data_IF_205241736726
#
_entry.id   IF_205241736726
#
_cell.length_a   1.000
_cell.length_b   1.000
_cell.length_c   1.000
_cell.angle_alpha   90.00
_cell.angle_beta   90.00
_cell.angle_gamma   90.00
#
_symmetry.space_group_name_H-M   'P 1'
#
loop_
_entity.id
_entity.type
_entity.pdbx_description
1 polymer ?
#
# COMPACT_ATOMS: atom_id res chain seq x y z
N UNK A 1 17.72 21.04 -3.16
CA UNK A 1 16.66 21.04 -2.83
C UNK A 1 16.18 20.25 -2.04
N UNK A 2 15.18 20.34 -1.43
CA UNK A 2 14.49 19.20 -0.43
C UNK A 2 13.04 18.68 -0.61
N UNK A 3 13.01 17.84 -1.64
CA UNK A 3 11.42 17.19 -1.61
C UNK A 3 10.64 16.53 -0.72
N UNK A 4 9.63 16.83 -0.13
CA UNK A 4 8.64 15.84 0.65
C UNK A 4 7.51 15.93 0.10
N UNK A 5 7.27 14.36 0.20
CA UNK A 5 5.89 13.87 -0.55
C UNK A 5 4.79 14.03 0.20
N UNK A 6 3.66 14.38 -0.14
CA UNK A 6 2.48 14.87 0.39
C UNK A 6 1.57 14.15 0.05
N UNK A 7 2.12 12.75 -0.63
CA UNK A 7 1.00 10.99 -0.59
C UNK A 7 1.78 10.60 0.48
N UNK A 8 1.26 9.62 0.49
CA UNK A 8 2.16 8.33 1.27
C UNK A 8 2.87 7.79 0.14
N UNK A 9 4.42 7.65 0.62
CA UNK A 9 5.28 7.69 -0.33
C UNK A 9 5.35 5.63 -0.52
N UNK A 10 5.14 5.47 0.54
CA UNK A 10 4.79 3.64 1.07
C UNK A 10 3.45 3.25 0.29
N UNK A 11 3.18 2.96 -1.24
CA UNK A 11 1.75 2.08 -1.88
C UNK A 11 2.32 0.96 -2.47
N UNK A 12 1.32 0.40 -3.36
CA UNK A 12 1.60 -0.75 -4.22
C UNK A 12 0.01 -0.85 -4.95
N UNK A 13 0.09 -1.46 -6.23
CA UNK A 13 -1.14 -1.93 -6.46
C UNK A 13 -1.28 -3.62 -6.92
N UNK A 14 -2.17 -3.96 -7.02
CA UNK A 14 -2.44 -5.51 -6.68
C UNK A 14 -3.29 -5.61 -8.20
N UNK A 15 -3.61 -6.89 -8.97
CA UNK A 15 -3.87 -7.12 -10.23
C UNK A 15 -5.32 -7.00 -10.19
N UNK A 16 -6.70 -6.55 -9.33
CA UNK A 16 -7.69 -6.75 -8.97
C UNK A 16 -8.05 -4.87 -8.72
N UNK A 17 -9.50 -4.34 -9.09
CA UNK A 17 -10.58 -3.55 -8.94
C UNK A 17 -11.56 -4.44 -8.98
N UNK A 18 -12.05 -3.34 -7.73
CA UNK A 18 -13.32 -3.72 -7.13
C UNK A 18 -14.91 -3.14 -8.02
N UNK A 19 -13.92 -1.99 -8.58
CA UNK A 19 -15.39 -0.93 -9.27
C UNK A 19 -15.34 -1.35 -10.78
N UNK A 20 -16.75 -1.11 -10.36
CA UNK A 20 -17.41 -1.28 -12.40
C UNK A 20 -18.10 0.03 -12.88
N UNK A 21 -18.57 0.33 -13.89
CA UNK A 21 -18.75 1.49 -14.64
C UNK A 21 -19.72 2.08 -13.41
N UNK A 22 -21.25 1.39 -12.85
CA UNK A 22 -21.32 1.93 -11.81
C UNK A 22 -21.84 0.95 -10.72
N UNK A 23 -21.62 0.99 -9.57
CA UNK A 23 -20.78 0.22 -8.37
C UNK A 23 -20.26 -0.65 -8.51
N UNK A 24 -20.18 -1.91 -8.18
CA UNK A 24 -18.83 -2.85 -7.98
C UNK A 24 -18.94 -4.02 -9.05
N UNK A 25 -17.77 -4.55 -9.17
CA UNK A 25 -17.67 -5.56 -10.23
C UNK A 25 -18.83 -6.96 -9.43
N UNK A 26 -19.46 -7.90 -10.50
CA UNK A 26 -20.43 -8.94 -10.05
C UNK A 26 -19.71 -9.85 -8.66
N UNK A 27 -18.66 -10.13 -8.89
CA UNK A 27 -17.88 -10.40 -8.26
C UNK A 27 -17.40 -10.16 -6.99
N UNK A 28 -17.24 -9.10 -6.72
CA UNK A 28 -16.50 -7.53 -5.83
C UNK A 28 -17.10 -8.97 -4.39
N UNK A 29 -18.64 -8.68 -3.99
CA UNK A 29 -18.96 -9.02 -2.82
C UNK A 29 -19.00 -10.24 -2.36
N UNK A 30 -18.47 -11.35 -3.33
CA UNK A 30 -18.09 -12.84 -3.20
C UNK A 30 -16.62 -13.04 -2.50
N UNK A 31 -15.60 -12.62 -3.42
CA UNK A 31 -14.07 -12.78 -3.27
C UNK A 31 -13.08 -11.61 -2.53
N UNK A 32 -13.89 -10.47 -2.51
CA UNK A 32 -13.03 -9.81 -0.87
C UNK A 32 -13.86 -9.57 0.40
N UNK A 33 -12.64 -10.27 0.76
CA UNK A 33 -13.05 -10.80 1.85
C UNK A 33 -14.02 -9.79 3.44
N UNK A 34 -13.66 -8.84 3.51
CA UNK A 34 -14.07 -7.45 3.79
C UNK A 34 -15.32 -6.61 3.50
N UNK A 35 -15.64 -7.15 2.39
CA UNK A 35 -16.52 -6.13 1.26
C UNK A 35 -17.68 -5.52 2.07
N UNK A 36 -18.56 -6.75 2.69
CA UNK A 36 -19.66 -6.31 3.59
C UNK A 36 -19.60 -4.73 4.38
N UNK A 37 -17.78 -5.20 5.38
CA UNK A 37 -17.65 -4.35 6.26
C UNK A 37 -17.31 -2.91 6.01
N UNK A 38 -16.05 -2.91 4.41
CA UNK A 38 -16.20 -1.54 4.48
C UNK A 38 -16.77 -1.18 2.85
N UNK A 39 -18.14 -1.41 2.78
CA UNK A 39 -19.47 -1.10 1.60
C UNK A 39 -19.40 0.07 2.15
N UNK A 40 -19.47 1.35 1.63
CA UNK A 40 -19.70 2.81 1.63
C UNK A 40 -20.69 3.26 0.70
N UNK A 41 -20.99 2.12 -0.44
CA UNK A 41 -22.11 3.05 -1.41
C UNK A 41 -21.24 2.71 -2.48
N UNK A 42 -22.09 2.92 -4.00
CA UNK A 42 -21.93 2.26 -4.96
C UNK A 42 -20.69 2.76 -5.64
N UNK A 43 -19.79 3.99 -5.41
CA UNK A 43 -18.80 4.59 -6.15
C UNK A 43 -17.42 4.68 -5.07
N UNK A 44 -17.74 3.61 -4.07
CA UNK A 44 -15.97 3.88 -3.04
C UNK A 44 -15.74 2.45 -2.99
N UNK A 45 -14.44 2.27 -3.90
CA UNK A 45 -13.57 1.21 -3.36
C UNK A 45 -13.67 0.57 -2.25
N UNK A 46 -14.05 -0.96 -1.79
CA UNK A 46 -13.28 -1.36 -0.69
C UNK A 46 -11.74 -2.35 -0.76
N UNK A 47 -11.30 -1.64 -1.90
CA UNK A 47 -9.99 -2.43 -1.89
C UNK A 47 -8.99 -0.93 -1.42
N UNK A 48 -9.21 0.12 -1.68
CA UNK A 48 -8.39 1.18 -1.50
C UNK A 48 -8.00 1.29 -0.42
N UNK A 49 -6.75 1.46 -0.18
CA UNK A 49 -6.03 2.32 1.03
C UNK A 49 -6.37 0.60 2.27
N UNK A 50 -6.49 -0.42 1.87
CA UNK A 50 -5.70 -1.54 2.74
C UNK A 50 -4.57 -1.90 2.44
N UNK A 51 -4.01 -2.61 3.88
CA UNK A 51 -3.02 -2.50 4.18
C UNK A 51 -1.87 -3.55 3.75
N UNK A 52 -1.00 -3.92 3.10
CA UNK A 52 0.05 -5.57 3.07
C UNK A 52 1.16 -5.07 3.37
N UNK A 53 1.78 -6.63 4.37
CA UNK A 53 3.34 -6.65 4.22
C UNK A 53 3.87 -7.34 3.19
N UNK A 54 5.33 -6.66 2.90
CA UNK A 54 5.93 -7.21 1.68
C UNK A 54 6.86 -7.24 2.31
N UNK A 55 7.64 -9.02 2.45
CA UNK A 55 8.78 -9.37 2.75
C UNK A 55 10.30 -9.44 1.44
N UNK A 56 11.41 -9.47 2.03
CA UNK A 56 12.21 -9.51 1.16
C UNK A 56 13.37 -9.81 1.98
N UNK A 57 13.97 -10.63 1.76
CA UNK A 57 14.45 -11.36 3.15
C UNK A 57 14.14 -11.27 4.40
N UNK A 58 15.09 -10.53 5.30
CA UNK A 58 14.96 -10.08 6.63
C UNK A 58 14.34 -9.02 7.27
N UNK A 59 13.79 -8.47 5.43
CA UNK A 59 13.36 -7.19 5.58
C UNK A 59 11.30 -7.22 5.78
N UNK A 60 10.58 -6.37 6.24
CA UNK A 60 9.40 -6.41 5.74
C UNK A 60 9.20 -4.68 5.76
N UNK A 61 8.12 -4.22 4.87
CA UNK A 61 7.25 -2.88 4.33
C UNK A 61 6.01 -2.85 4.57
N UNK A 62 5.50 -1.93 4.90
CA UNK A 62 4.15 -1.79 4.79
C UNK A 62 3.90 -1.10 4.00
N UNK A 63 2.60 -1.17 2.72
CA UNK A 63 2.25 -0.34 1.40
C UNK A 63 0.70 -0.45 1.87
N UNK A 64 -0.22 0.63 1.70
CA UNK A 64 -1.51 0.73 1.09
C UNK A 64 -1.31 0.70 -0.23
N UNK A 65 -2.77 0.01 -0.45
CA UNK A 65 -3.38 -0.67 -1.72
C UNK A 65 -3.52 0.98 -2.16
N UNK A 66 -3.18 1.22 -3.53
CA UNK A 66 -3.81 2.72 -3.88
C UNK A 66 -4.11 2.76 -5.66
N UNK A 67 -3.58 1.60 -6.38
CA UNK A 67 -3.93 1.51 -7.53
C UNK A 67 -4.37 -0.22 -8.37
N UNK A 68 -4.67 -0.44 -9.51
CA UNK A 68 -4.98 -1.52 -9.99
C UNK A 68 -4.36 -2.25 -10.66
N UNK A 69 -3.36 -3.03 -10.34
CA UNK A 69 -2.26 -3.56 -11.46
C UNK A 69 -1.51 -4.51 -11.07
N UNK A 70 -0.06 -4.93 -11.71
CA UNK A 70 0.44 -4.67 -13.03
C UNK A 70 -0.42 -5.45 -13.81
N UNK A 71 -0.72 -4.58 -15.42
CA UNK A 71 -1.24 -5.36 -16.50
C UNK A 71 -2.39 -5.67 -16.90
N UNK A 72 -3.35 -6.26 -15.77
CA UNK A 72 -4.64 -6.08 -15.51
C UNK A 72 -5.32 -5.66 -14.07
N UNK A 73 -6.44 -6.12 -14.35
CA UNK A 73 -7.53 -5.33 -12.70
C UNK A 73 -8.68 -6.46 -12.58
N UNK A 74 -8.68 -7.50 -13.05
CA UNK A 74 -9.27 -8.54 -13.10
C UNK A 74 -8.84 -9.99 -12.43
N UNK A 75 -7.78 -10.29 -11.71
CA UNK A 75 -7.26 -11.20 -11.20
C UNK A 75 -7.23 -11.51 -9.78
N UNK A 76 -8.57 -11.36 -9.33
CA UNK A 76 -9.00 -11.44 -8.24
C UNK A 76 -8.84 -13.25 -7.32
N UNK A 77 -8.35 -14.28 -8.16
CA UNK A 77 -7.96 -15.35 -7.53
C UNK A 77 -6.43 -15.29 -7.28
N UNK A 78 -5.41 -14.80 -7.68
CA UNK A 78 -4.53 -13.97 -7.12
C UNK A 78 -4.27 -13.22 -5.96
N UNK A 79 -5.20 -12.39 -5.98
CA UNK A 79 -5.51 -11.25 -4.55
C UNK A 79 -5.68 -11.80 -3.48
N UNK A 80 -6.87 -12.90 -3.69
CA UNK A 80 -7.34 -12.91 -2.35
C UNK A 80 -7.62 -14.95 -2.71
N UNK A 81 -6.95 -15.50 -3.44
CA UNK A 81 -7.04 -16.74 -3.62
C UNK A 81 -5.82 -17.34 -3.59
N UNK A 82 -5.59 -18.58 -4.09
CA UNK A 82 -4.37 -19.38 -4.47
C UNK A 82 -3.62 -19.46 -5.74
N UNK A 83 -3.93 -18.73 -6.90
CA UNK A 83 -3.26 -18.78 -7.70
C UNK A 83 -2.01 -18.07 -7.76
N UNK A 84 -1.23 -18.18 -8.66
CA UNK A 84 0.04 -17.51 -8.84
C UNK A 84 -0.38 -16.83 -9.73
N UNK A 85 0.79 -15.05 -9.91
CA UNK A 85 0.32 -14.18 -10.77
C UNK A 85 0.57 -14.47 -11.75
N UNK A 86 -0.17 -14.78 -12.95
CA UNK A 86 -0.59 -15.18 -14.17
C UNK A 86 0.63 -14.53 -15.40
N UNK A 87 1.18 -14.81 -16.25
CA UNK A 87 2.09 -14.87 -17.31
C UNK A 87 1.78 -12.59 -17.60
N UNK A 88 3.09 -11.93 -17.95
CA UNK A 88 2.33 -11.04 -18.47
C UNK A 88 4.23 -10.89 -18.86
N UNK A 89 4.24 -9.18 -19.41
CA UNK A 89 5.50 -8.57 -20.15
C UNK A 89 6.91 -8.75 -18.93
N UNK A 90 6.74 -8.96 -17.78
CA UNK A 90 7.50 -9.08 -16.48
C UNK A 90 7.20 -9.90 -15.73
N UNK A 91 7.24 -11.06 -16.75
CA UNK A 91 7.42 -12.50 -16.18
C UNK A 91 6.72 -12.70 -15.49
N UNK A 92 5.23 -12.09 -15.37
CA UNK A 92 4.49 -13.35 -13.67
C UNK A 92 4.45 -12.14 -12.62
N UNK A 93 4.76 -10.82 -12.78
CA UNK A 93 4.69 -9.66 -11.71
C UNK A 93 3.19 -9.94 -11.15
N UNK A 94 2.52 -9.87 -9.85
CA UNK A 94 1.88 -9.67 -9.22
C UNK A 94 1.10 -8.83 -8.24
N UNK A 95 2.26 -7.92 -7.97
CA UNK A 95 2.43 -6.90 -7.50
C UNK A 95 3.50 -5.95 -7.39
N UNK A 96 2.77 -4.59 -8.19
CA UNK A 96 3.68 -3.10 -8.13
C UNK A 96 3.87 -2.55 -6.69
N UNK A 97 4.87 -1.94 -6.77
CA UNK A 97 5.74 -1.52 -5.38
C UNK A 97 6.14 0.03 -5.84
N UNK A 98 5.75 0.96 -4.55
CA UNK A 98 6.67 2.43 -5.32
C UNK A 98 7.92 2.15 -5.36
N UNK A 99 8.10 3.21 -5.67
CA UNK A 99 9.92 3.61 -5.34
C UNK A 99 10.63 3.39 -4.08
N UNK A 100 9.83 3.78 -3.10
CA UNK A 100 9.91 4.09 -1.45
C UNK A 100 9.82 2.62 -1.12
N UNK A 101 8.97 1.45 -1.44
CA UNK A 101 9.52 0.29 -0.68
C UNK A 101 10.19 -0.60 -1.42
N UNK A 102 10.41 -0.51 -2.80
CA UNK A 102 11.46 -1.18 -3.72
C UNK A 102 12.96 -0.63 -2.85
N UNK A 103 13.14 0.85 -2.89
CA UNK A 103 14.23 0.84 -2.21
C UNK A 103 14.69 0.69 -0.50
N UNK A 104 13.35 0.42 0.49
CA UNK A 104 13.53 0.32 1.58
C UNK A 104 14.00 -1.20 1.70
N UNK A 105 13.44 -2.04 1.08
CA UNK A 105 13.25 -3.39 0.74
C UNK A 105 14.80 -4.04 0.07
N UNK A 106 15.05 -2.75 -0.59
CA UNK A 106 16.63 -3.41 -1.93
C UNK A 106 15.91 -4.13 -2.83
N UNK A 107 15.39 -3.88 -3.79
CA UNK A 107 14.62 -4.53 -4.68
C UNK A 107 14.88 -4.52 -6.21
N UNK A 108 15.42 -5.50 -6.65
CA UNK A 108 15.12 -4.81 -8.26
C UNK A 108 14.39 -4.39 -9.23
N UNK A 109 14.35 -4.07 -10.31
CA UNK A 109 13.35 -3.89 -11.19
C UNK A 109 12.24 -4.60 -11.08
N UNK A 110 12.56 -6.03 -11.26
CA UNK A 110 11.85 -7.10 -11.16
C UNK A 110 12.22 -8.04 -10.46
N UNK A 111 11.61 -8.77 -9.12
CA UNK A 111 11.99 -9.47 -8.24
C UNK A 111 10.76 -10.63 -7.14
N UNK A 112 11.10 -11.09 -6.50
CA UNK A 112 10.78 -12.19 -6.06
C UNK A 112 10.52 -11.55 -4.34
N UNK A 113 9.09 -11.48 -3.81
CA UNK A 113 8.98 -11.26 -2.43
C UNK A 113 7.21 -11.88 -2.11
N UNK A 114 7.12 -12.29 -0.71
CA UNK A 114 6.38 -12.63 -0.12
C UNK A 114 5.63 -11.43 0.16
N UNK A 115 4.13 -11.80 0.18
CA UNK A 115 3.17 -10.49 0.83
C UNK A 115 2.08 -10.60 1.09
N UNK A 116 1.25 -10.22 2.45
CA UNK A 116 0.04 -10.45 2.79
C UNK A 116 -0.87 -9.41 3.28
N UNK A 117 -2.23 -9.52 3.23
CA UNK A 117 -2.67 -8.30 3.56
C UNK A 117 -2.49 -8.25 5.42
N UNK A 118 -2.77 -7.06 5.79
CA UNK A 118 -2.73 -6.57 7.26
C UNK A 118 -3.29 -6.00 7.82
N UNK A 119 -3.74 -5.96 8.82
CA UNK A 119 -5.02 -5.19 9.36
C UNK A 119 -4.26 -3.67 9.90
N UNK A 120 -4.87 -2.58 10.08
CA UNK A 120 -3.86 -1.39 10.30
C UNK A 120 -3.48 -1.34 12.02
N UNK A 121 -3.84 -1.67 12.55
CA UNK A 121 -3.39 -2.02 13.91
C UNK A 121 -2.44 -3.03 14.03
N UNK A 122 -2.23 -3.78 13.43
CA UNK A 122 -1.06 -4.69 13.07
C UNK A 122 0.36 -4.37 12.30
N UNK A 123 -0.21 -3.03 11.59
CA UNK A 123 0.92 -2.11 11.39
C UNK A 123 1.62 -1.35 11.81
N UNK A 124 2.82 -1.64 12.41
CA UNK A 124 3.92 -0.84 13.46
C UNK A 124 4.33 0.31 12.74
N UNK A 125 4.38 1.36 13.21
CA UNK A 125 4.76 2.48 13.29
C UNK A 125 6.35 2.51 12.50
N UNK A 126 6.79 3.04 11.11
CA UNK A 126 7.92 2.88 10.05
C UNK A 126 7.60 4.04 9.42
N UNK A 127 8.62 3.56 8.13
CA UNK A 127 8.84 4.52 7.12
C UNK A 127 7.59 4.90 6.82
N UNK A 128 6.72 4.15 6.17
CA UNK A 128 5.32 4.48 5.74
C UNK A 128 4.11 5.15 6.64
N UNK A 129 4.86 5.55 7.81
CA UNK A 129 3.84 6.54 8.74
C UNK A 129 4.25 7.83 8.47
N UNK A 130 5.66 8.22 8.24
CA UNK A 130 6.68 9.24 8.33
C UNK A 130 6.00 10.75 7.68
N UNK A 131 5.59 10.04 6.18
CA UNK A 131 4.89 11.27 4.81
C UNK A 131 3.75 11.20 4.22
N UNK A 132 3.44 11.94 3.68
CA UNK A 132 1.90 11.75 3.22
C UNK A 132 1.17 12.74 4.12
N UNK A 133 -0.23 13.11 3.23
CA UNK A 133 -0.99 13.57 4.03
C UNK A 133 -2.23 12.50 4.01
N UNK A 134 -2.04 11.31 3.28
CA UNK A 134 -3.48 10.65 2.76
C UNK A 134 -3.29 9.22 3.88
N UNK A 135 -2.01 9.06 4.41
CA UNK A 135 -1.97 7.55 4.89
C UNK A 135 -3.24 7.22 6.21
N UNK A 136 -3.65 6.04 6.54
CA UNK A 136 -4.24 5.90 7.77
C UNK A 136 -3.29 6.51 9.26
N UNK A 137 -2.13 6.73 9.18
CA UNK A 137 -1.70 6.45 10.30
C UNK A 137 -1.92 8.50 10.62
N UNK A 138 -2.48 9.25 9.63
CA UNK A 138 -2.24 10.79 9.43
C UNK A 138 -3.65 11.44 9.75
N UNK A 139 -4.30 10.37 9.00
CA UNK A 139 -5.38 10.05 8.92
C UNK A 139 -6.44 10.30 10.47
N UNK A 140 -6.02 9.06 11.05
CA UNK A 140 -6.22 8.85 12.24
C UNK A 140 -5.87 9.66 13.81
N UNK A 141 -4.49 10.41 13.37
CA UNK A 141 -4.46 11.66 14.29
C UNK A 141 -4.93 12.62 13.87
N UNK A 142 -5.51 13.11 12.82
CA UNK A 142 -6.38 14.23 12.29
C UNK A 142 -7.95 14.13 12.91
N UNK A 143 -8.35 12.86 13.06
CA UNK A 143 -9.60 12.36 13.51
C UNK A 143 -9.67 12.79 15.36
N UNK A 144 -8.29 12.38 16.04
CA UNK A 144 -8.11 12.18 17.37
C UNK A 144 -7.68 13.76 18.01
N UNK A 145 -7.28 14.55 16.97
CA UNK A 145 -7.53 15.89 17.52
C UNK A 145 -5.78 16.15 18.00
N UNK A 146 -5.43 14.96 17.69
CA UNK A 146 -3.52 14.95 18.23
C UNK A 146 -2.96 15.95 17.57
N UNK A 147 -1.76 17.15 18.09
CA UNK A 147 -1.10 18.19 17.60
C UNK A 147 0.01 17.05 16.52
N UNK A 148 0.17 17.73 15.36
CA UNK A 148 1.21 17.28 14.43
C UNK A 148 2.51 17.43 14.83
N UNK A 149 3.49 16.24 14.91
CA UNK A 149 4.46 16.48 15.62
C UNK A 149 5.77 16.29 14.42
N UNK A 150 5.96 17.92 14.33
CA UNK A 150 7.01 18.23 13.36
C UNK A 150 8.15 17.94 14.37
N UNK A 151 9.15 16.59 13.54
CA UNK A 151 10.21 16.35 13.66
C UNK A 151 11.35 17.23 13.34
N UNK A 152 11.45 17.90 14.95
CA UNK A 152 12.70 18.88 14.34
C UNK A 152 13.77 18.23 13.73
N UNK A 153 14.65 18.71 12.47
CA UNK A 153 15.67 17.90 11.72
C UNK A 153 16.84 18.09 13.14
N UNK A 154 17.37 17.01 13.78
CA UNK A 154 18.80 17.32 14.18
C UNK A 154 19.73 18.47 13.55
N UNK A 155 20.14 19.39 14.05
CA UNK A 155 21.12 20.85 13.36
C UNK A 155 22.47 19.95 13.43
N UNK A 156 22.84 19.94 12.60
CA UNK A 156 24.38 19.24 13.03
C UNK A 156 25.56 20.34 13.78
N UNK A 157 25.64 19.86 14.40
CA UNK A 157 26.76 20.35 15.43
C UNK A 157 27.85 20.83 14.74
N UNK A 158 28.42 21.80 14.39
CA UNK A 158 29.61 21.92 13.96
C UNK A 158 30.30 22.29 14.81
N UNK A 159 31.24 21.03 15.00
CA UNK A 159 32.68 20.99 16.25
C UNK A 159 33.85 22.04 15.87
N UNK A 160 33.97 23.25 16.04
CA UNK A 160 35.52 23.90 15.63
C UNK A 160 36.37 23.29 16.15
N UNK A 161 37.58 23.49 15.83
CA UNK A 161 38.96 23.04 16.21
C UNK A 161 39.40 24.94 15.93
#
# INVERSE_FOLDING_TARGET
>A
MNFTPKQNPFYCALPYNDKAREGHRPEAPQVVPWFQEAYQGPAVSTCKGRWIAIRKGGKTAYAQWEDAGPFRTDHWQYVFGDERPRPNLNRGAGLDVSPAVRDFLGMQDTDVTDWRFVDFPDVPSGPWARYGDNNTFVLQQRRSGAPVVQSRTPSAEIIPR
#
